data_IF_037437899205
#
_entry.id   IF_037437899205
#
_cell.length_a   1.000
_cell.length_b   1.000
_cell.length_c   1.000
_cell.angle_alpha   90.00
_cell.angle_beta   90.00
_cell.angle_gamma   90.00
#
_symmetry.space_group_name_H-M   'P 1'
#
loop_
_entity.id
_entity.type
_entity.pdbx_description
1 polymer ?
#
# COMPACT_ATOMS: atom_id res chain seq x y z
N UNK A 1 45.55 18.95 44.30
CA UNK A 1 46.54 17.92 43.70
C UNK A 1 45.31 16.71 43.06
N UNK A 2 44.47 16.88 42.37
CA UNK A 2 44.17 15.18 42.68
C UNK A 2 45.13 14.59 41.95
N UNK A 3 45.41 13.07 43.13
CA UNK A 3 45.81 12.72 42.73
C UNK A 3 46.30 11.39 41.55
N UNK A 4 47.56 11.03 41.03
CA UNK A 4 47.56 10.53 40.05
C UNK A 4 46.44 9.45 39.34
N UNK A 5 46.16 8.61 40.77
CA UNK A 5 45.02 7.23 40.16
C UNK A 5 43.75 8.06 39.70
N UNK A 6 43.22 9.43 40.41
CA UNK A 6 41.78 10.06 39.95
C UNK A 6 42.00 10.41 38.67
N UNK A 7 43.53 10.66 38.07
CA UNK A 7 43.31 11.46 37.28
C UNK A 7 43.80 10.35 36.02
N UNK A 8 43.86 9.00 36.15
CA UNK A 8 43.93 8.11 35.36
C UNK A 8 42.24 7.29 35.22
N UNK A 9 41.95 7.59 36.97
CA UNK A 9 40.34 6.82 35.99
C UNK A 9 39.47 7.80 35.12
N UNK A 10 39.91 9.00 35.12
CA UNK A 10 38.79 10.14 34.81
C UNK A 10 39.21 10.43 33.32
N UNK A 11 40.65 9.35 32.73
CA UNK A 11 41.06 9.32 31.51
C UNK A 11 40.03 8.41 30.81
N UNK A 12 40.49 7.68 31.64
CA UNK A 12 39.83 6.00 31.51
C UNK A 12 38.19 5.98 30.79
N UNK A 13 37.51 6.79 31.84
CA UNK A 13 36.12 7.31 31.51
C UNK A 13 36.27 8.21 30.18
N UNK A 14 36.80 9.30 30.42
CA UNK A 14 36.28 10.39 29.08
C UNK A 14 36.90 9.64 27.96
N UNK A 15 37.67 8.43 27.85
CA UNK A 15 38.07 7.72 26.50
C UNK A 15 36.68 6.72 26.22
N UNK A 16 36.53 6.04 27.25
CA UNK A 16 35.16 4.91 27.25
C UNK A 16 33.86 5.96 26.53
N UNK A 17 34.12 7.07 27.20
CA UNK A 17 32.75 7.65 26.94
C UNK A 17 32.81 8.16 25.43
N UNK A 18 33.81 8.69 25.34
CA UNK A 18 34.59 8.91 23.66
C UNK A 18 34.12 7.85 22.82
N UNK A 19 34.96 6.57 23.17
CA UNK A 19 34.49 5.25 21.91
C UNK A 19 32.84 4.82 21.96
N UNK A 20 32.28 5.34 22.96
CA UNK A 20 30.45 5.06 23.04
C UNK A 20 29.73 5.87 22.31
N UNK A 21 30.25 7.09 22.48
CA UNK A 21 29.44 8.20 21.56
C UNK A 21 29.78 8.65 20.38
N UNK A 22 31.25 8.69 20.10
CA UNK A 22 32.13 9.46 18.91
C UNK A 22 30.95 8.27 17.32
N UNK A 23 31.09 6.80 17.39
CA UNK A 23 30.36 6.22 16.36
C UNK A 23 28.85 6.70 16.15
N UNK A 24 28.23 6.99 16.99
CA UNK A 24 27.06 7.82 17.06
C UNK A 24 26.77 8.78 16.77
N UNK A 25 27.37 9.58 17.21
CA UNK A 25 27.71 11.43 16.96
C UNK A 25 28.33 11.54 15.48
N UNK A 26 29.40 11.10 15.42
CA UNK A 26 29.74 10.47 13.64
C UNK A 26 29.12 9.86 12.82
N UNK A 27 27.85 9.23 13.29
CA UNK A 27 27.04 8.51 12.26
C UNK A 27 26.02 9.97 11.78
N UNK A 28 25.80 10.58 12.99
CA UNK A 28 24.36 11.47 12.98
C UNK A 28 25.16 12.76 11.97
N UNK A 29 25.97 12.71 12.03
CA UNK A 29 26.70 14.50 11.26
C UNK A 29 27.50 13.92 9.79
N UNK A 30 27.82 12.70 10.13
CA UNK A 30 28.53 12.43 8.29
C UNK A 30 27.69 12.50 7.27
N UNK A 31 26.48 11.82 7.56
CA UNK A 31 25.13 11.81 6.78
C UNK A 31 24.51 13.39 6.45
N UNK A 32 24.54 14.50 7.39
CA UNK A 32 23.81 15.56 7.40
C UNK A 32 24.64 16.38 6.25
N UNK A 33 25.78 16.53 6.04
CA UNK A 33 25.72 17.61 5.26
C UNK A 33 26.95 17.52 4.27
N UNK A 34 26.98 16.52 2.86
CA UNK A 34 27.16 16.25 1.78
C UNK A 34 25.85 16.72 1.32
N UNK A 35 26.39 18.25 0.60
CA UNK A 35 25.52 18.98 -0.42
C UNK A 35 26.20 18.01 -1.68
N UNK A 36 25.19 17.05 -2.10
CA UNK A 36 25.24 16.63 -3.34
C UNK A 36 25.24 17.19 -4.35
N UNK A 37 26.24 16.86 -5.51
CA UNK A 37 26.29 18.07 -6.47
C UNK A 37 25.12 17.40 -7.44
N UNK A 38 23.87 18.48 -7.31
CA UNK A 38 22.95 17.92 -8.37
C UNK A 38 22.27 18.84 -9.37
N UNK A 39 23.43 19.48 -10.09
CA UNK A 39 23.97 20.64 -10.82
C UNK A 39 23.82 19.64 -12.72
N UNK A 40 24.09 18.79 -12.38
CA UNK A 40 23.79 17.29 -13.93
C UNK A 40 22.53 17.32 -13.81
N UNK A 41 22.46 17.35 -15.34
CA UNK A 41 20.57 17.89 -16.17
C UNK A 41 20.15 16.55 -15.70
N UNK A 42 18.66 16.96 -15.75
CA UNK A 42 17.43 16.06 -15.10
C UNK A 42 17.67 15.75 -13.55
N UNK A 43 18.61 16.39 -12.14
CA UNK A 43 18.98 16.43 -11.12
C UNK A 43 18.53 14.85 -10.67
N UNK A 44 20.40 14.38 -10.32
CA UNK A 44 20.33 13.01 -10.15
C UNK A 44 20.77 12.48 -8.68
N UNK A 45 19.05 12.98 -7.90
CA UNK A 45 19.40 12.67 -6.62
C UNK A 45 19.59 11.34 -6.34
N UNK A 46 20.85 11.04 -5.56
CA UNK A 46 20.86 9.45 -4.64
C UNK A 46 20.32 9.23 -3.91
N UNK A 47 18.30 8.56 -4.15
CA UNK A 47 17.89 8.15 -3.39
C UNK A 47 18.59 6.95 -2.35
N UNK A 48 19.20 6.08 -2.70
CA UNK A 48 19.66 4.78 -2.40
C UNK A 48 20.66 5.14 -1.27
N UNK A 49 21.08 6.82 -1.22
CA UNK A 49 22.28 7.30 0.21
C UNK A 49 21.39 7.64 1.26
N UNK A 50 20.03 8.37 1.32
CA UNK A 50 18.89 8.20 2.31
C UNK A 50 18.15 7.05 2.54
N UNK A 51 17.83 6.57 1.79
CA UNK A 51 16.51 5.34 1.65
C UNK A 51 17.19 3.95 1.76
N UNK A 52 18.60 3.92 2.23
CA UNK A 52 19.66 2.82 1.88
C UNK A 52 18.64 1.32 2.66
N UNK A 53 18.16 1.38 3.49
CA UNK A 53 17.07 0.39 3.91
C UNK A 53 16.08 -0.33 3.14
N UNK A 54 15.23 0.78 2.56
CA UNK A 54 14.49 0.72 1.19
C UNK A 54 14.87 0.17 0.27
N UNK A 55 16.10 0.71 -0.31
CA UNK A 55 16.63 0.51 -1.27
C UNK A 55 17.10 -1.07 -1.78
N UNK A 56 17.70 -1.26 0.00
CA UNK A 56 18.02 -2.61 0.19
C UNK A 56 16.94 -3.84 -0.12
N UNK A 57 15.88 -3.17 0.46
CA UNK A 57 14.48 -4.17 0.15
C UNK A 57 13.98 -4.06 -1.21
N UNK A 58 13.88 -3.29 -1.72
CA UNK A 58 13.60 -2.82 -3.19
C UNK A 58 14.76 -4.54 -4.06
N UNK A 59 16.30 -3.81 -3.75
CA UNK A 59 16.88 -4.80 -4.40
C UNK A 59 16.64 -6.50 -4.07
N UNK A 60 16.12 -6.40 -3.31
CA UNK A 60 15.44 -8.02 -2.59
C UNK A 60 14.07 -8.60 -3.90
N UNK A 61 13.11 -7.48 -4.20
CA UNK A 61 11.89 -7.58 -4.58
C UNK A 61 12.15 -7.75 -6.26
N UNK A 62 11.19 -9.47 -6.60
CA UNK A 62 11.19 -9.27 -8.19
C UNK A 62 10.61 -7.98 -8.81
N UNK A 63 9.98 -7.21 -8.08
CA UNK A 63 8.52 -6.27 -8.98
C UNK A 63 9.11 -4.76 -8.82
N UNK A 64 9.33 -4.30 -9.98
CA UNK A 64 9.32 -2.73 -9.74
C UNK A 64 11.38 -2.06 -9.80
N UNK A 65 11.93 -3.19 -10.24
CA UNK A 65 13.26 -3.10 -10.31
C UNK A 65 14.03 -3.21 -11.58
N UNK A 66 13.37 -2.83 -13.16
CA UNK A 66 13.56 -3.06 -14.45
C UNK A 66 13.60 -1.96 -14.92
N UNK A 67 13.36 -0.86 -14.78
CA UNK A 67 13.16 0.86 -15.49
C UNK A 67 14.49 1.46 -15.31
N UNK A 68 15.98 0.57 -15.04
CA UNK A 68 17.01 0.84 -15.27
C UNK A 68 17.63 0.03 -16.76
N UNK A 69 17.13 -1.08 -17.05
CA UNK A 69 17.14 -2.26 -17.72
C UNK A 69 18.11 -3.16 -17.47
N UNK A 70 18.46 -3.14 -16.19
CA UNK A 70 18.92 -4.03 -15.29
C UNK A 70 17.84 -5.16 -14.51
N UNK A 71 18.25 -6.25 -13.58
CA UNK A 71 17.34 -7.03 -12.96
C UNK A 71 17.71 -6.57 -11.33
N UNK A 72 18.18 -5.59 -11.22
CA UNK A 72 18.54 -5.19 -9.65
C UNK A 72 17.79 -3.57 -9.73
N UNK A 73 17.60 -3.74 -8.10
CA UNK A 73 16.88 -2.03 -8.12
C UNK A 73 18.21 -0.88 -8.32
N UNK A 74 18.30 -0.20 -9.11
CA UNK A 74 18.86 1.48 -9.07
C UNK A 74 17.97 2.74 -9.20
N UNK A 75 18.46 3.63 -9.37
CA UNK A 75 17.72 5.12 -8.76
C UNK A 75 16.80 5.07 -10.04
N UNK A 76 17.20 5.05 -11.06
CA UNK A 76 15.72 4.86 -12.29
C UNK A 76 14.10 4.37 -11.62
N UNK A 77 14.85 3.00 -11.02
CA UNK A 77 13.14 2.64 -10.03
C UNK A 77 12.93 3.01 -9.27
N UNK A 78 13.68 3.93 -8.32
CA UNK A 78 13.02 5.09 -7.37
C UNK A 78 12.50 6.10 -7.83
N UNK A 79 13.33 6.51 -9.29
CA UNK A 79 12.51 7.62 -9.92
C UNK A 79 11.43 7.62 -10.44
N UNK A 80 11.38 6.23 -11.43
CA UNK A 80 10.22 5.58 -12.12
C UNK A 80 8.79 5.39 -11.21
N UNK A 81 8.83 5.35 -9.71
CA UNK A 81 7.63 5.45 -9.22
C UNK A 81 7.64 7.27 -8.70
N UNK A 82 8.31 7.88 -7.60
CA UNK A 82 8.45 9.32 -6.94
C UNK A 82 8.70 10.21 -7.57
N UNK A 83 8.99 9.83 -9.21
CA UNK A 83 9.40 11.17 -10.20
C UNK A 83 8.41 10.73 -11.42
N UNK A 84 7.65 9.99 -11.33
CA UNK A 84 6.51 8.95 -12.61
C UNK A 84 5.44 10.15 -12.93
N UNK A 85 4.74 10.76 -12.48
CA UNK A 85 4.17 11.67 -12.40
C UNK A 85 4.91 12.78 -12.95
N UNK A 86 4.02 13.07 -14.53
CA UNK A 86 4.27 13.86 -15.72
C UNK A 86 3.26 15.31 -14.99
N UNK A 87 2.49 15.46 -14.58
CA UNK A 87 1.49 16.80 -14.02
C UNK A 87 2.53 16.67 -12.86
N UNK A 88 3.41 16.65 -12.40
CA UNK A 88 4.40 17.26 -11.32
C UNK A 88 5.53 17.33 -11.51
N UNK A 89 5.92 18.59 -11.57
CA UNK A 89 6.93 19.58 -11.85
C UNK A 89 8.17 19.30 -10.58
N UNK A 90 9.15 18.34 -10.33
CA UNK A 90 10.23 18.21 -9.73
C UNK A 90 10.98 19.38 -9.95
N UNK A 91 12.12 19.70 -8.77
CA UNK A 91 13.16 20.39 -8.48
C UNK A 91 13.98 19.38 -9.87
N UNK A 92 14.52 20.29 -10.63
CA UNK A 92 15.69 20.08 -11.60
C UNK A 92 16.86 21.22 -12.25
N UNK A 93 17.92 21.09 -12.15
CA UNK A 93 19.19 21.61 -12.72
C UNK A 93 19.02 21.11 -14.65
N UNK A 94 18.94 22.13 -15.41
CA UNK A 94 18.90 21.98 -16.45
C UNK A 94 20.76 21.59 -17.04
N UNK A 95 21.46 21.59 -16.08
CA UNK A 95 22.69 21.56 -16.34
C UNK A 95 23.63 22.15 -17.48
N UNK A 96 22.95 23.71 -17.43
CA UNK A 96 23.92 24.89 -18.26
C UNK A 96 24.91 25.56 -17.40
N UNK A 97 25.92 25.95 -17.82
CA UNK A 97 27.13 26.78 -17.03
C UNK A 97 26.28 28.10 -16.83
N UNK A 98 25.43 28.62 -15.78
CA UNK A 98 24.57 29.75 -16.31
C UNK A 98 23.30 29.13 -15.09
N UNK A 99 22.46 28.43 -15.37
CA UNK A 99 21.77 27.97 -14.57
C UNK A 99 20.45 28.38 -14.98
N UNK A 100 20.05 27.25 -15.44
CA UNK A 100 18.43 26.83 -15.61
C UNK A 100 18.07 26.22 -14.03
N UNK A 101 18.04 26.35 -12.80
CA UNK A 101 17.17 25.59 -11.96
C UNK A 101 15.61 26.27 -12.09
N UNK A 102 15.24 24.74 -11.74
CA UNK A 102 13.81 24.40 -11.92
C UNK A 102 13.19 24.54 -10.44
N UNK A 103 12.72 24.90 -10.01
CA UNK A 103 12.21 25.31 -8.92
C UNK A 103 11.00 23.95 -8.65
N UNK A 104 11.03 23.04 -7.80
CA UNK A 104 9.99 22.07 -7.47
C UNK A 104 8.97 22.99 -7.12
N UNK A 105 7.60 22.60 -7.81
CA UNK A 105 6.47 23.38 -7.47
C UNK A 105 5.46 22.22 -6.60
N UNK A 106 5.12 21.46 -6.83
CA UNK A 106 4.38 21.05 -6.63
C UNK A 106 5.07 19.11 -5.25
N UNK A 107 6.31 18.88 -5.83
CA UNK A 107 7.40 18.36 -5.29
C UNK A 107 8.80 19.10 -4.92
N UNK A 108 9.25 18.74 -3.86
CA UNK A 108 10.69 18.99 -3.80
C UNK A 108 11.43 18.12 -4.22
N UNK A 109 11.36 16.86 -4.24
CA UNK A 109 12.29 16.24 -4.77
C UNK A 109 11.71 15.17 -5.90
N UNK A 110 10.58 14.66 -4.62
CA UNK A 110 10.30 13.37 -4.74
C UNK A 110 8.33 13.44 -4.64
N UNK A 111 7.22 12.79 -4.86
CA UNK A 111 6.20 12.38 -4.41
C UNK A 111 5.91 11.18 -4.05
N UNK A 112 4.48 10.82 -2.83
CA UNK A 112 4.06 10.20 -2.79
C UNK A 112 3.58 9.46 -3.82
N UNK A 113 3.31 8.19 -4.31
CA UNK A 113 2.58 7.61 -5.70
C UNK A 113 1.22 6.64 -5.26
N UNK A 114 0.33 6.98 -5.87
CA UNK A 114 -0.78 5.97 -5.86
C UNK A 114 -0.49 4.81 -6.70
N UNK A 115 -0.82 3.78 -6.60
CA UNK A 115 -0.79 2.55 -7.62
C UNK A 115 -1.71 2.65 -8.83
N UNK A 116 -2.47 3.42 -8.71
CA UNK A 116 -3.10 3.74 -9.78
C UNK A 116 -2.85 5.17 -10.78
N UNK A 117 -1.76 5.36 -10.21
CA UNK A 117 -0.45 6.27 -11.63
C UNK A 117 -0.42 5.45 -13.00
N UNK A 118 -0.11 4.00 -12.25
CA UNK A 118 0.76 3.43 -13.55
C UNK A 118 -0.59 2.42 -13.74
N UNK A 119 -1.22 1.99 -13.18
CA UNK A 119 -2.24 0.82 -13.15
C UNK A 119 -3.63 0.40 -13.40
N UNK A 120 -3.95 2.17 -13.80
CA UNK A 120 -5.17 2.91 -14.33
C UNK A 120 -5.34 2.57 -15.23
N UNK A 121 -6.77 2.76 -16.07
CA UNK A 121 -6.80 2.53 -17.22
C UNK A 121 -6.85 3.50 -18.06
N UNK A 122 -5.36 3.26 -19.18
CA UNK A 122 -5.40 4.13 -20.40
C UNK A 122 -4.48 5.30 -19.85
N UNK A 123 -3.34 5.70 -18.78
CA UNK A 123 -2.75 6.52 -18.10
C UNK A 123 -2.45 6.99 -18.59
N UNK A 124 -2.48 8.88 -18.44
CA UNK A 124 -2.25 10.05 -18.67
C UNK A 124 -1.53 10.60 -17.96
N UNK A 125 -1.16 10.79 -16.89
CA UNK A 125 -0.31 11.17 -16.38
C UNK A 125 1.32 10.53 -15.47
N UNK A 126 1.40 9.38 -16.58
CA UNK A 126 2.64 8.84 -16.17
C UNK A 126 3.33 8.57 -17.75
N UNK A 127 4.46 8.13 -18.01
CA UNK A 127 5.00 7.41 -18.75
C UNK A 127 5.25 6.17 -18.75
N UNK A 128 5.01 5.43 -17.25
CA UNK A 128 5.52 4.12 -16.82
C UNK A 128 4.21 3.52 -16.94
N UNK A 129 4.16 2.79 -17.75
CA UNK A 129 2.47 2.10 -17.81
C UNK A 129 2.89 0.28 -16.97
N UNK A 130 1.54 -0.11 -16.21
CA UNK A 130 1.61 -0.86 -15.48
C UNK A 130 0.39 -2.43 -16.14
N UNK A 131 0.74 -3.19 -16.32
CA UNK A 131 -0.77 -3.74 -16.50
C UNK A 131 -2.08 -3.36 -15.54
N UNK A 132 -3.08 -2.76 -16.18
CA UNK A 132 -4.44 -1.90 -16.05
C UNK A 132 -5.19 -3.17 -14.66
N UNK A 133 -5.08 -2.54 -13.34
CA UNK A 133 -5.94 -2.79 -12.30
C UNK A 133 -7.44 -2.28 -12.30
N UNK A 134 -7.82 -1.86 -13.20
CA UNK A 134 -9.30 -1.39 -13.40
C UNK A 134 -10.59 -2.63 -13.25
N UNK A 135 -11.51 -2.16 -13.77
CA UNK A 135 -12.57 -2.63 -13.82
C UNK A 135 -13.66 -2.74 -12.18
N UNK A 136 -13.83 -1.77 -12.09
CA UNK A 136 -14.17 -1.35 -10.32
C UNK A 136 -14.70 0.09 -11.02
N UNK A 137 -16.14 0.02 -9.72
CA UNK A 137 -17.21 1.07 -9.74
C UNK A 137 -17.34 1.82 -8.48
N UNK A 138 -16.35 2.37 -8.29
CA UNK A 138 -15.71 3.02 -6.39
C UNK A 138 -17.21 3.97 -6.49
N UNK A 139 -18.06 4.68 -7.61
CA UNK A 139 -18.86 5.72 -7.40
C UNK A 139 -19.78 5.50 -7.45
N UNK A 140 -20.62 3.93 -7.59
CA UNK A 140 -21.74 3.80 -6.67
C UNK A 140 -21.63 3.64 -5.07
N UNK A 141 -20.26 3.63 -4.56
CA UNK A 141 -20.07 3.92 -2.91
C UNK A 141 -19.68 5.52 -2.90
N UNK A 142 -20.24 6.49 -3.91
CA UNK A 142 -20.13 8.01 -3.74
C UNK A 142 -18.88 8.40 -3.42
N UNK A 143 -17.40 7.79 -4.36
CA UNK A 143 -16.37 8.19 -4.42
C UNK A 143 -15.59 8.24 -5.54
N UNK A 144 -15.12 9.44 -5.88
CA UNK A 144 -14.17 10.13 -6.93
C UNK A 144 -12.77 9.65 -6.79
N UNK A 145 -12.05 9.11 -7.30
CA UNK A 145 -10.63 9.13 -7.90
C UNK A 145 -10.20 10.33 -8.93
N UNK A 146 -8.98 10.74 -8.98
CA UNK A 146 -8.54 11.58 -9.81
C UNK A 146 -7.88 10.14 -10.99
N UNK A 147 -7.99 9.25 -10.77
CA UNK A 147 -7.59 7.84 -11.14
C UNK A 147 -8.50 7.17 -12.58
N UNK A 148 -8.24 6.46 -13.29
CA UNK A 148 -9.83 6.24 -14.19
C UNK A 148 -9.85 3.99 -13.58
N UNK A 149 -10.15 4.16 -12.95
CA UNK A 149 -10.98 2.58 -12.33
C UNK A 149 -11.16 1.43 -13.70
N UNK A 150 -11.59 2.49 -14.67
CA UNK A 150 -12.17 1.88 -16.17
C UNK A 150 -13.37 1.80 -16.56
N UNK A 151 -13.96 1.74 -17.95
CA UNK A 151 -15.32 2.16 -18.52
C UNK A 151 -16.35 1.06 -18.56
N UNK A 152 -15.96 -0.05 -18.33
CA UNK A 152 -16.68 -1.38 -17.59
C UNK A 152 -17.18 -1.31 -16.29
N UNK A 153 -18.06 -0.18 -15.94
CA UNK A 153 -18.59 -0.35 -14.74
C UNK A 153 -18.70 -1.99 -13.78
N UNK A 154 -17.54 -1.84 -13.12
CA UNK A 154 -17.29 -3.10 -12.16
C UNK A 154 -18.87 -3.43 -10.92
N UNK A 155 -19.49 -2.74 -11.58
CA UNK A 155 -20.94 -2.94 -10.04
C UNK A 155 -21.05 -4.07 -9.90
N UNK A 156 -20.46 -5.42 -10.36
CA UNK A 156 -20.67 -6.69 -9.71
C UNK A 156 -19.14 -6.68 -8.98
N UNK A 157 -18.02 -6.18 -8.85
CA UNK A 157 -17.10 -6.41 -8.83
C UNK A 157 -17.30 -6.48 -6.53
N UNK A 158 -16.79 -7.22 -6.10
CA UNK A 158 -16.72 -7.55 -4.95
C UNK A 158 -15.85 -6.98 -4.21
N UNK A 159 -14.81 -6.59 -4.48
CA UNK A 159 -13.91 -5.60 -3.56
C UNK A 159 -14.45 -4.02 -3.62
N UNK A 160 -15.06 -3.79 -4.23
CA UNK A 160 -15.48 -2.30 -4.67
C UNK A 160 -15.34 -1.52 -3.41
N UNK A 161 -16.50 -1.57 -2.03
CA UNK A 161 -16.51 -1.28 -1.03
C UNK A 161 -15.01 -1.65 -0.55
N UNK A 162 -14.54 -2.72 -0.85
CA UNK A 162 -12.90 -2.71 -0.16
C UNK A 162 -11.99 -1.00 -1.03
N UNK A 163 -12.40 -1.43 -1.77
CA UNK A 163 -11.16 0.27 -2.96
C UNK A 163 -11.96 1.61 -2.42
N UNK A 164 -13.71 1.12 -2.82
CA UNK A 164 -14.01 2.69 -2.15
C UNK A 164 -13.35 3.46 -0.45
N UNK A 165 -13.66 2.41 -0.06
CA UNK A 165 -13.45 3.13 1.60
C UNK A 165 -11.20 3.23 1.59
N UNK A 166 -10.73 2.74 1.03
CA UNK A 166 -9.29 2.53 0.81
C UNK A 166 -8.99 4.28 0.37
N UNK A 167 -9.63 4.56 -0.50
CA UNK A 167 -9.77 6.05 -1.05
C UNK A 167 -10.37 7.16 0.19
N UNK A 168 -11.22 6.55 0.45
CA UNK A 168 -11.75 7.71 2.05
C UNK A 168 -10.62 7.54 2.88
N UNK A 169 -9.98 6.38 3.57
CA UNK A 169 -9.29 6.96 4.63
C UNK A 169 -8.31 7.49 4.82
N UNK A 170 -7.22 7.79 3.57
CA UNK A 170 -6.75 8.91 3.46
C UNK A 170 -5.05 8.80 3.96
N UNK A 171 -5.06 7.26 4.69
CA UNK A 171 -3.42 7.04 5.25
C UNK A 171 -2.61 6.78 4.48
N UNK A 172 -3.10 6.48 2.91
CA UNK A 172 -2.45 6.47 1.98
C UNK A 172 -2.84 6.70 0.93
N UNK A 173 -2.68 7.04 -0.40
CA UNK A 173 -2.65 7.80 -1.57
C UNK A 173 -3.47 6.72 -2.54
N UNK A 174 -4.50 7.54 -2.50
CA UNK A 174 -5.97 7.17 -3.40
C UNK A 174 -6.15 5.09 -2.74
N UNK A 175 -5.91 4.38 -3.50
CA UNK A 175 -6.87 2.90 -2.87
C UNK A 175 -5.60 2.34 -2.32
N UNK A 176 -4.34 2.73 -2.25
CA UNK A 176 -3.24 1.81 -1.93
C UNK A 176 -3.03 1.44 -0.62
N UNK A 177 -3.95 1.46 0.31
CA UNK A 177 -4.33 0.27 1.63
C UNK A 177 -4.53 -0.91 1.03
N UNK A 178 -5.79 -0.99 0.17
CA UNK A 178 -6.56 -1.93 -0.47
C UNK A 178 -5.80 -3.09 -1.50
N UNK A 179 -4.90 -2.25 -2.14
CA UNK A 179 -3.86 -2.51 -3.58
C UNK A 179 -2.90 -3.29 -2.21
N UNK A 180 -1.88 -2.74 -1.26
CA UNK A 180 -0.80 -3.09 -0.78
C UNK A 180 -1.43 -4.41 0.30
N UNK A 181 -2.69 -4.39 0.84
CA UNK A 181 -3.51 -5.40 1.62
C UNK A 181 -3.04 -6.90 1.07
N UNK A 182 -3.23 -6.88 -0.29
CA UNK A 182 -3.55 -8.41 -1.35
C UNK A 182 -2.32 -8.13 -1.77
N UNK A 183 -1.43 -7.11 -2.71
CA UNK A 183 -0.55 -7.31 -3.81
C UNK A 183 1.32 -7.15 -3.14
N UNK A 184 1.24 -7.56 -1.90
CA UNK A 184 2.61 -6.62 -1.19
C UNK A 184 2.44 -7.85 -0.02
N UNK A 185 3.88 -8.21 0.27
CA UNK A 185 4.46 -9.24 1.62
C UNK A 185 3.75 -8.42 2.95
N UNK A 186 2.61 -7.57 2.81
CA UNK A 186 2.19 -6.80 4.42
C UNK A 186 1.45 -7.44 5.37
N UNK A 187 1.98 -7.74 6.00
CA UNK A 187 0.75 -8.45 7.00
C UNK A 187 -0.28 -8.10 7.31
N UNK A 188 -1.94 -8.41 6.81
CA UNK A 188 -2.76 -8.07 7.12
C UNK A 188 -3.66 -8.55 8.54
N UNK A 189 -4.47 -7.94 8.61
CA UNK A 189 -5.61 -8.73 9.53
C UNK A 189 -6.86 -8.06 9.18
N UNK A 190 -7.62 -9.55 8.85
CA UNK A 190 -9.06 -9.04 7.97
C UNK A 190 -10.28 -9.43 9.17
N UNK A 191 -11.01 -8.55 9.48
CA UNK A 191 -12.20 -9.38 10.51
C UNK A 191 -13.42 -8.98 9.65
N UNK A 192 -13.84 -10.12 9.01
CA UNK A 192 -15.19 -10.57 8.26
C UNK A 192 -16.41 -10.51 8.99
N UNK A 193 -17.19 -9.45 9.09
CA UNK A 193 -18.74 -9.59 9.56
C UNK A 193 -19.86 -9.67 8.94
N UNK A 194 -20.25 -10.76 8.73
CA UNK A 194 -21.51 -11.10 7.86
C UNK A 194 -22.75 -11.96 8.62
N UNK A 195 -23.73 -11.54 8.07
CA UNK A 195 -25.26 -12.16 8.53
C UNK A 195 -24.98 -13.55 8.26
N UNK A 196 -25.86 -13.95 9.84
CA UNK A 196 -25.12 -15.91 10.10
C UNK A 196 -26.26 -16.46 8.76
N UNK A 197 -27.29 -16.33 8.90
CA UNK A 197 -28.38 -16.71 8.32
C UNK A 197 -29.51 -15.38 7.35
N UNK A 198 -29.39 -15.97 6.13
CA UNK A 198 -30.83 -15.90 4.95
C UNK A 198 -32.06 -16.31 5.53
N UNK A 199 -32.65 -16.14 5.98
CA UNK A 199 -34.06 -16.80 6.29
C UNK A 199 -35.01 -16.07 5.71
N UNK A 200 -35.84 -16.76 5.37
CA UNK A 200 -37.49 -16.63 4.46
C UNK A 200 -38.56 -17.43 4.54
N UNK A 201 -39.66 -17.62 4.55
CA UNK A 201 -40.67 -17.80 4.84
C UNK A 201 -41.12 -18.58 3.33
N UNK A 202 -41.48 -20.37 3.89
CA UNK A 202 -41.95 -20.61 2.37
C UNK A 202 -43.22 -21.13 2.74
N UNK A 203 -44.25 -20.40 2.12
CA UNK A 203 -46.02 -20.66 2.04
C UNK A 203 -45.91 -21.52 0.68
N UNK A 204 -47.28 -21.67 0.94
CA UNK A 204 -48.22 -21.92 -0.33
C UNK A 204 -49.05 -20.98 -0.46
N UNK A 205 -49.16 -20.84 -2.52
CA UNK A 205 -49.46 -19.75 -3.03
C UNK A 205 -49.77 -20.66 -4.43
N UNK A 206 -50.32 -19.25 -5.29
CA UNK A 206 -50.37 -19.86 -6.84
C UNK A 206 -50.01 -20.46 -7.25
N UNK A 207 -50.21 -21.73 -7.90
CA UNK A 207 -49.91 -22.59 -8.59
C UNK A 207 -48.97 -21.65 -10.04
N UNK A 208 -47.82 -21.90 -10.39
CA UNK A 208 -46.68 -21.62 -11.31
C UNK A 208 -46.67 -22.73 -11.96
N UNK A 209 -47.11 -23.19 -13.06
CA UNK A 209 -46.47 -24.19 -14.01
C UNK A 209 -45.12 -23.47 -14.95
N UNK A 210 -43.97 -24.29 -14.21
CA UNK A 210 -42.83 -24.17 -15.36
C UNK A 210 -42.81 -24.99 -16.51
N UNK A 211 -41.45 -25.16 -17.25
CA UNK A 211 -41.05 -26.14 -17.81
C UNK A 211 -41.32 -27.80 -17.61
N UNK A 212 -40.76 -27.65 -15.89
CA UNK A 212 -40.36 -28.70 -14.84
C UNK A 212 -41.54 -28.70 -14.06
N UNK A 213 -43.14 -28.80 -14.11
CA UNK A 213 -44.46 -29.26 -13.36
C UNK A 213 -44.89 -27.94 -12.89
N UNK A 214 -45.85 -28.45 -12.10
CA UNK A 214 -46.61 -27.16 -11.12
C UNK A 214 -46.04 -26.97 -9.64
N UNK A 215 -45.33 -25.68 -9.52
CA UNK A 215 -44.84 -25.30 -7.96
C UNK A 215 -46.07 -24.48 -7.76
N UNK A 216 -46.47 -24.75 -6.12
CA UNK A 216 -47.67 -23.91 -5.84
C UNK A 216 -47.32 -23.39 -4.29
N UNK A 217 -45.64 -23.11 -4.18
CA UNK A 217 -44.72 -22.24 -3.24
C UNK A 217 -44.62 -20.76 -3.34
N UNK A 218 -44.61 -20.27 -2.58
CA UNK A 218 -44.11 -18.44 -2.08
C UNK A 218 -43.11 -18.93 -1.61
N UNK A 219 -42.23 -17.84 -1.95
CA UNK A 219 -40.97 -17.58 -1.03
C UNK A 219 -41.42 -15.68 -0.78
N UNK A 220 -41.27 -15.63 1.08
CA UNK A 220 -41.83 -14.29 0.98
C UNK A 220 -40.66 -14.13 2.89
N UNK A 221 -41.01 -12.95 2.80
CA UNK A 221 -39.98 -12.20 4.24
C UNK A 221 -38.62 -12.28 4.13
N UNK A 222 -37.90 -12.50 3.45
CA UNK A 222 -36.79 -12.23 3.39
C UNK A 222 -35.65 -11.59 4.31
N UNK A 223 -35.25 -12.10 5.25
CA UNK A 223 -34.76 -11.19 6.14
C UNK A 223 -32.90 -11.72 6.22
N UNK A 224 -32.46 -11.21 6.91
CA UNK A 224 -30.88 -11.35 7.41
C UNK A 224 -31.21 -11.62 9.18
N UNK A 225 -30.39 -12.81 9.39
CA UNK A 225 -30.21 -12.94 10.92
C UNK A 225 -28.68 -13.66 11.23
N UNK A 226 -28.74 -12.72 12.52
CA UNK A 226 -28.02 -13.12 13.52
C UNK A 226 -26.36 -12.32 12.70
N UNK A 227 -25.35 -12.22 13.41
CA UNK A 227 -23.91 -11.82 12.77
C UNK A 227 -22.62 -13.04 12.92
N UNK A 228 -22.00 -13.25 11.69
CA UNK A 228 -20.97 -14.53 12.14
C UNK A 228 -19.75 -13.22 11.80
N UNK A 229 -18.59 -13.44 12.68
CA UNK A 229 -17.29 -12.85 12.91
C UNK A 229 -16.30 -13.76 12.48
N UNK A 230 -15.52 -13.86 11.40
CA UNK A 230 -14.14 -14.48 11.20
C UNK A 230 -13.31 -13.42 10.96
N UNK A 231 -11.71 -13.96 11.47
CA UNK A 231 -10.66 -12.90 11.82
C UNK A 231 -10.00 -13.76 10.38
N UNK A 232 -9.05 -13.56 9.13
CA UNK A 232 -8.33 -14.02 8.47
C UNK A 232 -6.88 -12.91 8.82
N UNK A 233 -6.01 -13.90 9.18
CA UNK A 233 -4.72 -13.13 8.99
C UNK A 233 -4.12 -13.89 8.06
N UNK A 234 -3.31 -12.50 7.13
CA UNK A 234 -2.65 -13.01 6.03
C UNK A 234 -1.61 -13.24 6.55
N UNK A 235 -0.85 -14.39 6.48
CA UNK A 235 0.79 -14.23 6.36
C UNK A 235 1.23 -13.75 4.88
N UNK A 236 2.62 -12.78 5.03
CA UNK A 236 3.42 -12.48 4.03
C UNK A 236 3.80 -13.42 2.95
N UNK A 237 3.00 -14.07 2.43
CA UNK A 237 3.14 -15.20 1.66
C UNK A 237 2.14 -15.19 0.76
N UNK A 238 1.03 -14.39 0.70
CA UNK A 238 -0.21 -14.21 -0.27
C UNK A 238 -1.22 -15.45 0.04
N UNK A 239 -1.08 -15.95 0.80
CA UNK A 239 -1.70 -17.27 0.99
C UNK A 239 -2.52 -16.71 2.87
N UNK A 240 -4.36 -16.65 2.82
CA UNK A 240 -5.08 -16.30 3.76
C UNK A 240 -4.64 -18.23 4.60
N UNK A 241 -4.83 -17.79 5.78
CA UNK A 241 -4.58 -19.13 6.57
C UNK A 241 -6.88 -19.28 7.01
N UNK A 242 -7.28 -19.77 6.49
CA UNK A 242 -8.86 -20.17 7.03
C UNK A 242 -9.08 -21.13 8.03
N UNK A 243 -7.97 -21.82 8.72
CA UNK A 243 -8.03 -22.74 9.37
C UNK A 243 -8.99 -22.76 10.67
N UNK A 244 -10.27 -22.67 10.79
CA UNK A 244 -11.34 -23.08 11.33
C UNK A 244 -11.46 -24.75 11.48
N UNK A 245 -11.36 -24.97 12.11
CA UNK A 245 -10.93 -26.90 12.43
C UNK A 245 -12.42 -27.05 12.73
N UNK A 246 -12.83 -27.34 11.40
CA UNK A 246 -14.51 -28.39 11.31
C UNK A 246 -15.86 -27.43 11.83
N UNK A 247 -16.64 -27.57 10.85
CA UNK A 247 -18.03 -26.83 10.25
C UNK A 247 -17.75 -25.51 10.05
N UNK A 248 -18.17 -24.84 9.05
CA UNK A 248 -18.31 -23.51 8.56
C UNK A 248 -20.11 -23.43 8.48
N UNK A 249 -20.72 -22.21 9.46
CA UNK A 249 -19.97 -21.88 10.29
C UNK A 249 -20.07 -22.50 11.83
N UNK A 250 -19.55 -23.55 12.04
CA UNK A 250 -19.10 -24.23 13.34
C UNK A 250 -19.30 -23.43 14.69
N UNK A 251 -19.29 -23.75 15.72
CA UNK A 251 -19.66 -23.47 16.61
C UNK A 251 -18.46 -22.33 17.69
N UNK A 252 -18.50 -21.52 17.32
CA UNK A 252 -17.44 -20.01 17.65
C UNK A 252 -16.90 -20.31 19.54
N UNK A 253 -16.17 -20.83 19.65
CA UNK A 253 -15.96 -20.00 21.37
C UNK A 253 -16.20 -18.71 21.66
N UNK A 254 -16.97 -19.00 22.56
CA UNK A 254 -17.74 -17.50 23.64
C UNK A 254 -18.72 -17.06 23.04
N UNK A 255 -18.97 -17.75 22.13
CA UNK A 255 -20.92 -17.18 21.77
C UNK A 255 -21.89 -18.32 22.37
N UNK A 256 -22.93 -17.40 23.30
CA UNK A 256 -24.02 -18.29 23.79
C UNK A 256 -25.26 -18.48 23.20
N UNK A 257 -25.30 -19.60 22.73
CA UNK A 257 -26.76 -20.15 21.58
C UNK A 257 -27.38 -19.86 22.93
N UNK A 258 -28.44 -19.30 22.48
CA UNK A 258 -29.75 -19.24 22.54
C UNK A 258 -31.12 -19.07 21.66
#
# INVERSE_FOLDING_TARGET
MLGSSRLLLATVVIIAVGVIALPSTVSLFAGQHYWYNVNQSGNDIPCEKCHADVFEELNQSKFHVNWGGNNYADRNDCAACHRGNTSITYAADDGTAGGGWVSGKQAHAASVVACMLCHEWSPDETNNYGPPAGGFNVSDFGVTSPYNYGTKNGTYEAHNAFIARAIQDGTLQDANEACIACHTHVAVKITWNHSRALEFNIGFGNPITTANGPHNWTITSWTINGTATAVVWGNTTGSGSTTYSTNWPGNVPGVNYK
#
